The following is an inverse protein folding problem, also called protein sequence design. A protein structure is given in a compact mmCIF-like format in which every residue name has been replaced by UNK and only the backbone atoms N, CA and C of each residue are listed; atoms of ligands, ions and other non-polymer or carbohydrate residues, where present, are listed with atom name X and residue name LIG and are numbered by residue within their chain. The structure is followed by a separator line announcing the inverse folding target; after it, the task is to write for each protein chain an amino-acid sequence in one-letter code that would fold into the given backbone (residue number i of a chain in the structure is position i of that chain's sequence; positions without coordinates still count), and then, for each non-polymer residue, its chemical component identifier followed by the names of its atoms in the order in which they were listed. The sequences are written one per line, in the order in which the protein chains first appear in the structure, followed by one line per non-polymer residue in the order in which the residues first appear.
data_IF_086701900574
#
_entry.id   IF_086701900574
#
_cell.length_a   1.000
_cell.length_b   1.000
_cell.length_c   1.000
_cell.angle_alpha   90.00
_cell.angle_beta   90.00
_cell.angle_gamma   90.00
#
_symmetry.space_group_name_H-M   'P 1'
#
loop_
_entity.id
_entity.type
_entity.pdbx_description
1 polymer ?
#
# COMPACT_ATOMS: atom_id res chain seq x y z
N UNK A 1 11.54 -20.15 11.19
CA UNK A 1 11.40 -19.46 9.98
C UNK A 1 10.41 -19.29 9.63
N UNK A 2 9.28 -18.27 9.94
CA UNK A 2 7.97 -17.72 9.91
C UNK A 2 8.56 -17.13 8.52
N UNK A 3 7.50 -17.76 7.41
CA UNK A 3 7.62 -17.18 5.94
C UNK A 3 6.16 -15.81 6.10
N UNK A 4 6.78 -15.11 6.11
CA UNK A 4 5.32 -13.59 6.12
C UNK A 4 5.32 -13.96 4.81
N UNK A 5 3.60 -13.87 4.42
CA UNK A 5 2.69 -14.19 3.37
C UNK A 5 1.79 -13.53 3.84
N UNK A 6 1.70 -12.13 2.50
CA UNK A 6 0.54 -11.66 2.42
C UNK A 6 -0.39 -10.89 3.43
N UNK A 7 0.14 -10.30 4.49
CA UNK A 7 -0.60 -9.64 5.41
C UNK A 7 0.31 -8.63 6.16
N UNK A 8 1.60 -8.38 5.34
CA UNK A 8 2.85 -7.57 5.96
C UNK A 8 3.40 -6.49 4.73
N UNK A 9 3.53 -5.72 5.57
CA UNK A 9 4.34 -4.83 4.81
C UNK A 9 5.03 -3.99 5.05
N UNK A 10 6.80 -3.39 4.75
CA UNK A 10 7.56 -2.51 5.18
C UNK A 10 8.04 -1.82 4.63
N UNK A 11 8.34 -1.08 5.64
CA UNK A 11 8.66 0.42 5.35
C UNK A 11 10.00 0.73 6.29
N UNK A 12 10.85 1.43 5.48
CA UNK A 12 12.67 1.19 5.64
C UNK A 12 12.48 2.99 5.78
N UNK A 13 13.10 3.62 7.46
CA UNK A 13 13.20 4.94 7.79
C UNK A 13 14.43 4.76 7.08
N UNK A 14 14.76 6.58 7.47
CA UNK A 14 16.21 6.90 7.30
C UNK A 14 16.97 6.54 8.14
N UNK A 15 16.74 6.21 9.32
CA UNK A 15 17.30 5.65 10.91
C UNK A 15 17.92 4.44 11.10
N UNK A 16 17.91 3.97 9.17
CA UNK A 16 18.11 2.01 9.13
C UNK A 16 17.28 0.85 10.03
N UNK A 17 16.26 1.67 10.37
CA UNK A 17 14.70 1.19 11.29
C UNK A 17 14.14 0.39 9.95
N UNK A 18 13.69 -1.10 9.96
CA UNK A 18 12.63 -1.69 9.57
C UNK A 18 11.18 -1.60 10.01
N UNK A 19 10.20 -0.74 9.60
CA UNK A 19 8.60 -0.60 10.50
C UNK A 19 7.95 -2.02 9.72
N UNK A 20 7.52 -2.66 10.30
CA UNK A 20 6.30 -3.70 10.13
C UNK A 20 4.84 -3.77 10.44
N UNK A 21 4.05 -3.39 9.39
CA UNK A 21 2.48 -2.75 9.80
C UNK A 21 2.15 -4.69 9.48
N UNK A 22 1.69 -5.54 10.38
CA UNK A 22 1.22 -6.76 10.66
C UNK A 22 -0.11 -6.78 10.92
N UNK A 23 -0.89 -7.52 10.01
CA UNK A 23 -2.21 -7.97 10.54
C UNK A 23 -2.13 -9.65 10.72
N UNK A 24 -2.74 -9.68 11.86
CA UNK A 24 -2.52 -10.83 13.07
C UNK A 24 -3.83 -11.85 12.51
N UNK A 25 -3.21 -12.35 11.12
CA UNK A 25 -4.42 -13.12 10.40
C UNK A 25 -3.82 -14.94 10.83
N UNK A 26 -2.38 -15.44 10.50
CA UNK A 26 -2.20 -16.59 10.96
C UNK A 26 -1.33 -16.76 11.99
N UNK A 27 -0.77 -18.43 11.90
CA UNK A 27 -0.27 -18.36 13.03
C UNK A 27 1.32 -18.10 12.95
N UNK A 28 1.77 -17.61 12.22
CA UNK A 28 2.90 -16.85 11.82
C UNK A 28 3.55 -15.38 12.17
N UNK A 29 2.16 -14.56 12.12
CA UNK A 29 1.74 -13.36 12.51
C UNK A 29 1.37 -13.51 13.83
N UNK A 30 0.59 -14.15 14.44
CA UNK A 30 0.41 -14.02 15.42
C UNK A 30 1.71 -14.54 16.25
N UNK A 31 2.65 -15.42 16.02
CA UNK A 31 4.29 -15.18 16.58
C UNK A 31 4.83 -14.30 16.53
N UNK A 32 4.87 -13.32 15.15
CA UNK A 32 5.53 -12.32 15.48
C UNK A 32 4.75 -11.46 16.23
N UNK A 33 4.04 -11.06 16.62
CA UNK A 33 2.74 -10.38 17.79
C UNK A 33 3.51 -10.72 19.08
N UNK A 34 4.13 -11.82 19.47
CA UNK A 34 4.99 -12.24 20.95
C UNK A 34 6.21 -11.64 20.61
N UNK A 35 6.64 -11.58 19.94
CA UNK A 35 8.02 -10.64 20.14
C UNK A 35 8.03 -9.20 21.06
N UNK A 36 8.84 -9.11 21.46
CA UNK A 36 9.18 -8.00 22.58
C UNK A 36 10.35 -7.43 22.56
N UNK A 37 10.86 -5.95 22.43
CA UNK A 37 11.72 -5.69 22.56
C UNK A 37 13.40 -6.02 23.30
N UNK A 38 14.21 -6.26 22.44
CA UNK A 38 15.06 -7.01 22.42
C UNK A 38 15.52 -8.19 22.35
N UNK A 39 14.19 -8.47 21.20
CA UNK A 39 14.13 -9.83 20.52
C UNK A 39 14.84 -10.19 19.19
N UNK A 40 15.43 -10.84 18.41
CA UNK A 40 15.69 -11.24 17.29
C UNK A 40 14.92 -11.42 16.62
N UNK A 41 14.53 -10.49 14.95
CA UNK A 41 14.11 -11.37 14.00
C UNK A 41 15.14 -11.49 12.87
N UNK A 42 15.09 -12.58 11.91
CA UNK A 42 15.60 -12.54 10.69
C UNK A 42 14.74 -12.46 9.96
N UNK A 43 15.22 -10.99 9.06
CA UNK A 43 14.37 -11.22 8.01
C UNK A 43 15.30 -11.00 6.71
N UNK A 44 14.58 -11.48 5.40
CA UNK A 44 15.29 -11.52 4.22
C UNK A 44 14.66 -10.53 3.56
N UNK A 45 15.91 -9.32 3.06
CA UNK A 45 14.86 -8.18 2.37
C UNK A 45 16.07 -7.05 2.02
N UNK A 46 16.06 -6.18 0.87
CA UNK A 46 14.63 -6.02 -0.48
C UNK A 46 14.58 -7.46 -0.49
N UNK A 47 12.77 -7.35 -1.24
CA UNK A 47 12.12 -8.19 -2.40
C UNK A 47 10.86 -7.67 -3.01
N UNK A 48 11.45 -8.20 -4.29
CA UNK A 48 10.47 -7.27 -4.93
C UNK A 48 11.23 -5.94 -5.60
N UNK A 49 9.91 -5.31 -6.20
CA UNK A 49 10.41 -3.76 -7.24
C UNK A 49 9.23 -3.24 -6.40
N UNK A 50 9.73 -1.82 -5.98
CA UNK A 50 9.24 -0.69 -5.44
C UNK A 50 8.43 -0.22 -6.62
N UNK A 51 6.94 0.65 -5.91
CA UNK A 51 6.22 1.44 -7.31
C UNK A 51 7.30 2.28 -8.00
N UNK A 52 7.23 3.07 -9.27
CA UNK A 52 7.97 3.82 -9.29
C UNK A 52 7.88 5.11 -9.00
N UNK A 53 8.88 6.13 -8.78
CA UNK A 53 9.09 7.56 -8.15
C UNK A 53 8.68 7.87 -9.16
N UNK A 54 7.57 9.56 -9.31
CA UNK A 54 7.60 10.48 -10.09
C UNK A 54 8.95 10.89 -10.45
N UNK A 55 9.29 10.99 -11.58
CA UNK A 55 10.05 11.82 -12.62
C UNK A 55 10.33 13.26 -12.06
N UNK A 56 9.07 13.80 -12.42
CA UNK A 56 8.68 15.48 -12.13
C UNK A 56 8.27 15.67 -10.89
N UNK A 57 8.96 16.34 -9.64
CA UNK A 57 8.37 16.56 -8.62
C UNK A 57 6.65 17.39 -8.96
N UNK A 58 6.44 18.05 -10.03
CA UNK A 58 4.56 18.53 -10.13
C UNK A 58 3.95 17.58 -10.67
N UNK A 59 4.50 16.17 -10.72
CA UNK A 59 3.20 15.31 -11.04
C UNK A 59 2.00 14.73 -10.24
N UNK A 60 1.23 15.28 -10.21
CA UNK A 60 -0.06 14.54 -9.21
C UNK A 60 -0.79 13.62 -9.39
N UNK A 61 0.38 12.81 -8.24
CA UNK A 61 0.11 11.29 -8.50
C UNK A 61 -0.91 10.76 -7.22
N UNK A 62 -1.61 9.85 -7.55
CA UNK A 62 -2.72 9.54 -6.35
C UNK A 62 -1.75 8.38 -5.91
N UNK A 63 -2.25 8.36 -4.08
CA UNK A 63 -1.70 7.07 -3.57
C UNK A 63 -3.03 6.17 -2.60
N UNK A 64 -4.03 5.45 -3.24
CA UNK A 64 -4.57 4.59 -2.93
C UNK A 64 -4.59 3.20 -2.21
N UNK A 65 -4.53 3.23 -1.38
CA UNK A 65 -4.89 2.18 -0.02
C UNK A 65 -5.98 1.52 0.70
N UNK A 66 -6.22 0.48 1.50
CA UNK A 66 -6.46 -0.21 2.31
C UNK A 66 -6.09 -1.15 3.42
N UNK A 67 -6.38 -1.29 4.37
CA UNK A 67 -6.20 -2.00 5.28
C UNK A 67 -4.53 -2.38 5.32
N UNK A 68 -3.20 -3.43 5.48
CA UNK A 68 -2.42 -2.89 5.89
C UNK A 68 -1.55 -2.84 4.55
N UNK A 69 -2.08 -2.56 3.63
CA UNK A 69 -1.30 -2.31 2.04
C UNK A 69 -1.00 -0.80 2.14
N UNK A 70 -1.29 -0.01 2.80
CA UNK A 70 -1.21 1.18 3.32
C UNK A 70 0.47 1.71 3.45
N UNK A 71 0.71 0.41 3.97
CA UNK A 71 2.49 0.73 4.39
C UNK A 71 3.06 0.79 3.28
N UNK A 72 3.16 0.40 2.11
CA UNK A 72 4.19 0.71 1.14
C UNK A 72 3.91 2.04 0.71
N UNK A 73 2.63 2.34 0.65
CA UNK A 73 1.95 4.16 0.10
C UNK A 73 2.73 5.24 1.05
N UNK A 74 2.91 4.37 2.28
CA UNK A 74 3.21 5.61 3.34
C UNK A 74 4.82 6.07 3.46
N UNK A 75 5.42 4.97 2.43
CA UNK A 75 7.01 5.13 1.97
C UNK A 75 6.70 5.86 0.91
N UNK A 76 6.53 5.52 0.08
CA UNK A 76 6.00 5.89 -1.16
C UNK A 76 5.47 7.65 -1.01
N UNK A 77 4.75 7.57 -0.13
CA UNK A 77 4.65 9.15 0.17
C UNK A 77 5.65 9.89 0.61
N UNK A 78 6.67 9.37 1.46
CA UNK A 78 7.63 10.11 1.77
C UNK A 78 8.44 10.25 1.22
N UNK A 79 9.10 9.39 -0.26
CA UNK A 79 9.84 9.43 -0.88
C UNK A 79 9.38 10.53 -1.96
N UNK A 80 8.06 10.70 -2.30
CA UNK A 80 7.86 11.95 -2.93
C UNK A 80 8.23 13.35 -2.17
N UNK A 81 7.58 13.36 -1.32
CA UNK A 81 7.57 14.89 -0.17
C UNK A 81 9.06 14.78 -0.26
N UNK A 82 10.00 14.11 0.02
CA UNK A 82 11.42 14.82 -0.01
C UNK A 82 11.90 14.79 -1.60
N UNK A 83 11.76 13.98 -2.58
CA UNK A 83 12.15 14.97 -3.45
C UNK A 83 11.07 16.38 -4.13
N UNK A 84 10.13 16.81 -3.15
CA UNK A 84 9.63 18.15 -3.26
C UNK A 84 8.62 18.00 -4.03
N UNK A 85 8.04 17.07 -4.16
CA UNK A 85 6.74 16.49 -4.36
C UNK A 85 5.37 16.91 -3.49
N UNK A 86 4.33 16.49 -3.81
CA UNK A 86 3.21 16.76 -2.79
C UNK A 86 2.19 15.84 -2.78
N UNK A 87 1.99 14.23 -2.36
CA UNK A 87 1.74 12.77 -2.37
C UNK A 87 0.00 13.23 -2.12
N UNK A 88 -0.85 12.96 -2.87
CA UNK A 88 -1.82 12.48 -2.74
C UNK A 88 -2.65 11.56 -2.29
N UNK A 89 -3.24 11.00 -1.20
CA UNK A 89 -3.71 9.48 -0.36
C UNK A 89 -5.48 9.30 -0.56
N UNK A 90 -5.76 8.36 -0.93
CA UNK A 90 -6.94 7.90 -0.81
C UNK A 90 -7.44 6.44 0.11
N UNK A 91 -7.76 6.87 1.16
CA UNK A 91 -7.69 5.62 1.84
C UNK A 91 -8.86 5.14 1.89
N UNK A 92 -9.34 4.33 2.52
CA UNK A 92 -10.48 2.95 2.06
C UNK A 92 -10.26 2.11 3.64
N UNK A 93 -11.39 2.26 4.25
CA UNK A 93 -11.82 1.15 5.10
C UNK A 93 -13.35 1.29 5.56
N UNK A 94 -13.66 -0.34 6.09
CA UNK A 94 -15.18 -0.52 6.52
C UNK A 94 -15.55 0.41 7.36
N UNK A 95 -14.89 0.83 8.50
CA UNK A 95 -14.93 1.75 9.45
C UNK A 95 -13.76 2.54 9.49
N UNK A 96 -14.04 4.00 10.70
CA UNK A 96 -12.94 4.31 10.87
C UNK A 96 -11.77 3.61 11.77
N UNK A 97 -12.04 2.92 12.82
CA UNK A 97 -11.24 2.19 13.64
C UNK A 97 -10.69 1.31 12.56
N UNK A 98 -10.72 1.05 11.17
CA UNK A 98 -9.90 0.06 10.47
C UNK A 98 -8.79 0.78 9.71
N UNK A 99 -9.00 2.03 9.73
CA UNK A 99 -7.92 3.36 9.23
C UNK A 99 -6.70 3.38 9.53
N UNK A 100 -5.64 2.93 9.23
CA UNK A 100 -4.64 2.75 9.99
C UNK A 100 -3.39 3.70 9.40
N UNK A 101 -2.99 4.17 10.51
CA UNK A 101 -1.91 5.46 10.25
C UNK A 101 -2.56 6.46 9.55
N UNK A 102 -3.48 7.06 10.02
CA UNK A 102 -4.00 8.02 9.54
C UNK A 102 -3.13 9.40 9.46
N UNK A 103 -2.69 9.93 10.89
CA UNK A 103 -1.94 10.76 11.08
C UNK A 103 -0.69 10.69 10.72
N UNK A 104 -0.14 9.84 10.34
CA UNK A 104 1.11 9.58 9.35
C UNK A 104 1.03 10.35 7.65
N UNK A 105 -0.18 10.04 7.43
CA UNK A 105 -0.32 9.86 5.66
C UNK A 105 -0.76 11.72 5.82
N UNK A 106 -1.71 12.39 6.94
CA UNK A 106 -1.82 13.63 7.20
C UNK A 106 -0.33 14.79 6.99
N UNK A 107 0.69 14.19 7.83
CA UNK A 107 1.63 14.75 8.15
C UNK A 107 2.00 14.84 6.78
N UNK A 108 2.36 14.05 5.55
CA UNK A 108 2.84 14.14 4.30
C UNK A 108 2.20 14.79 3.64
N UNK A 109 0.96 14.68 3.20
CA UNK A 109 0.31 15.16 2.05
C UNK A 109 -1.13 14.69 1.89
N UNK A 110 -2.00 15.38 1.15
CA UNK A 110 -3.64 15.47 1.54
C UNK A 110 -3.72 13.87 0.98
N UNK A 111 -5.10 13.92 2.18
CA UNK A 111 -5.79 12.91 2.51
C UNK A 111 -6.99 12.97 2.32
N UNK A 112 -7.54 11.91 1.52
CA UNK A 112 -8.74 11.94 1.25
C UNK A 112 -9.54 10.24 1.64
N UNK A 113 -10.45 10.16 2.34
CA UNK A 113 -11.07 8.90 3.07
C UNK A 113 -12.26 8.36 2.46
N UNK A 114 -12.31 7.13 2.42
CA UNK A 114 -13.75 6.73 2.03
C UNK A 114 -13.64 5.84 3.31
N UNK A 115 -15.15 5.42 4.14
CA UNK A 115 -15.55 4.58 5.17
C UNK A 115 -17.13 3.54 4.82
N UNK A 116 -17.26 2.37 4.68
CA UNK A 116 -18.56 1.60 4.19
C UNK A 116 -19.36 1.95 5.12
N UNK A 117 -19.16 2.26 6.29
CA UNK A 117 -20.09 2.60 7.12
C UNK A 117 -20.50 4.25 7.55
N UNK A 118 -20.15 4.90 6.70
CA UNK A 118 -20.27 6.77 6.67
C UNK A 118 -19.36 6.98 8.40
N UNK A 119 -18.64 6.33 8.62
CA UNK A 119 -17.91 6.81 9.69
C UNK A 119 -16.69 8.05 9.85
N UNK A 120 -16.46 8.31 8.74
CA UNK A 120 -15.11 9.01 8.54
C UNK A 120 -14.98 9.27 6.88
N UNK A 121 -14.91 10.63 6.57
CA UNK A 121 -14.76 10.68 4.97
C UNK A 121 -16.10 10.84 4.46
N UNK A 122 -16.27 10.36 3.28
CA UNK A 122 -17.42 9.90 2.21
C UNK A 122 -17.63 8.46 2.44
N UNK A 123 -19.07 8.68 2.21
CA UNK A 123 -19.39 7.22 2.36
C UNK A 123 -19.53 6.34 0.91
N UNK A 124 -18.72 5.07 1.38
CA UNK A 124 -18.79 3.91 -0.33
C UNK A 124 -16.93 3.17 -0.26
N UNK A 125 -17.32 2.93 -1.25
CA UNK A 125 -15.47 2.23 -1.71
C UNK A 125 -14.90 3.75 -2.52
N UNK A 126 -13.10 3.31 -2.15
CA UNK A 126 -12.54 4.38 -2.81
C UNK A 126 -12.42 4.64 -4.19
N UNK A 127 -13.54 3.79 -5.16
CA UNK A 127 -14.13 4.66 -6.53
C UNK A 127 -15.34 5.57 -6.39
N UNK A 128 -15.84 5.23 -5.28
CA UNK A 128 -16.87 6.12 -5.21
C UNK A 128 -16.59 7.88 -5.01
N UNK A 129 -15.58 7.76 -4.54
CA UNK A 129 -15.19 9.52 -3.87
C UNK A 129 -15.12 10.42 -4.56
N UNK A 130 -15.40 11.26 -4.47
CA UNK A 130 -15.59 12.59 -5.22
C UNK A 130 -14.30 12.94 -5.82
N UNK A 131 -13.33 12.91 -5.02
CA UNK A 131 -12.07 13.53 -5.33
C UNK A 131 -11.66 12.98 -7.22
N UNK A 132 -11.79 11.81 -7.07
CA UNK A 132 -12.19 11.11 -8.13
C UNK A 132 -12.70 11.78 -9.53
N UNK A 133 -13.62 12.63 -9.32
CA UNK A 133 -14.37 13.40 -10.28
C UNK A 133 -13.30 14.87 -10.40
N UNK A 134 -13.33 15.04 -9.37
CA UNK A 134 -12.84 17.08 -9.08
C UNK A 134 -11.86 17.08 -9.46
N UNK A 135 -10.23 16.10 -9.35
CA UNK A 135 -9.25 16.15 -9.53
C UNK A 135 -8.57 15.37 -10.81
N UNK A 136 -7.67 15.58 -11.26
CA UNK A 136 -7.15 14.97 -12.54
C UNK A 136 -5.89 14.19 -12.23
N UNK A 137 -5.61 13.22 -11.88
CA UNK A 137 -4.21 12.55 -11.56
C UNK A 137 -3.56 11.89 -13.08
N UNK A 138 -2.55 12.01 -13.03
CA UNK A 138 -1.37 11.52 -13.88
C UNK A 138 -0.95 10.06 -13.76
N UNK A 139 -0.95 9.70 -12.50
CA UNK A 139 -0.87 8.24 -12.42
C UNK A 139 -1.37 8.07 -10.89
N UNK A 140 -1.68 6.56 -10.89
CA UNK A 140 -1.99 6.07 -9.67
C UNK A 140 -1.60 4.59 -9.35
N UNK A 141 -1.29 4.86 -7.36
CA UNK A 141 -0.35 3.85 -7.60
C UNK A 141 -1.41 2.86 -5.92
N UNK A 142 -1.38 1.70 -6.36
CA UNK A 142 -2.92 1.00 -5.81
C UNK A 142 -2.09 -0.21 -4.64
N UNK A 143 -2.41 -0.13 -3.55
CA UNK A 143 -2.21 -1.38 -2.57
C UNK A 143 -3.14 -1.57 -1.69
N UNK A 144 -3.55 -3.20 -1.76
CA UNK A 144 -4.81 -3.49 -0.49
C UNK A 144 -5.61 -4.43 -0.92
N UNK A 145 -6.54 -4.71 -0.60
CA UNK A 145 -6.85 -5.53 -0.79
C UNK A 145 -7.28 -6.33 -2.32
N UNK A 146 -7.53 -6.91 -3.09
CA UNK A 146 -7.44 -7.32 -3.69
C UNK A 146 -8.62 -6.68 -4.89
N UNK A 147 -9.77 -7.01 -4.29
CA UNK A 147 -10.72 -6.66 -5.06
C UNK A 147 -11.31 -4.86 -4.95
N UNK A 148 -9.94 -4.32 -4.03
CA UNK A 148 -10.41 -2.66 -4.15
C UNK A 148 -9.32 -2.66 -5.37
N UNK A 149 -7.74 -2.99 -5.24
CA UNK A 149 -6.81 -2.86 -6.69
C UNK A 149 -7.62 -3.03 -7.81
N UNK A 150 -8.43 -4.14 -7.71
CA UNK A 150 -8.69 -4.40 -9.27
C UNK A 150 -10.08 -3.46 -9.81
N UNK A 151 -10.55 -2.62 -9.04
CA UNK A 151 -11.63 -1.42 -9.20
C UNK A 151 -10.89 -0.20 -9.41
N UNK A 152 -9.63 -0.07 -8.52
CA UNK A 152 -8.89 1.22 -9.14
C UNK A 152 -8.36 1.07 -10.54
N UNK A 153 -7.67 0.15 -10.88
CA UNK A 153 -7.27 -0.51 -11.67
C UNK A 153 -8.03 -0.46 -12.75
N UNK A 154 -9.41 -1.00 -13.08
CA UNK A 154 -10.41 -0.32 -13.80
C UNK A 154 -10.90 0.91 -14.20
N UNK A 155 -11.06 1.60 -12.93
CA UNK A 155 -10.95 3.03 -13.16
C UNK A 155 -10.21 3.46 -13.88
N UNK A 156 -8.98 3.75 -13.39
CA UNK A 156 -7.27 4.02 -14.16
C UNK A 156 -7.21 3.85 -15.59
N UNK A 157 -7.67 2.36 -16.08
CA UNK A 157 -7.89 1.52 -17.42
C UNK A 157 -8.70 2.73 -18.09
N UNK A 158 -10.54 3.23 -18.01
CA UNK A 158 -11.15 3.37 -18.51
C UNK A 158 -10.92 4.97 -18.94
N UNK A 159 -9.70 5.53 -17.90
CA UNK A 159 -9.68 6.82 -17.97
C UNK A 159 -8.28 7.20 -18.90
N UNK A 160 -7.34 6.08 -19.18
CA UNK A 160 -6.43 6.26 -19.57
C UNK A 160 -5.47 6.63 -18.75
N UNK A 161 -5.31 6.59 -17.57
CA UNK A 161 -4.11 6.78 -16.45
C UNK A 161 -3.40 5.76 -16.41
N UNK A 162 -2.24 6.00 -16.13
CA UNK A 162 -1.43 4.93 -15.65
C UNK A 162 -1.80 4.71 -14.50
N UNK A 163 -1.66 3.45 -14.25
CA UNK A 163 -1.51 2.54 -13.08
C UNK A 163 -0.60 1.20 -12.25
N UNK A 164 -0.33 1.46 -11.31
CA UNK A 164 0.73 0.51 -10.70
C UNK A 164 0.26 0.04 -9.37
N UNK A 165 0.17 -1.41 -9.86
CA UNK A 165 -0.60 -2.15 -8.49
C UNK A 165 0.41 -3.46 -7.78
N UNK A 166 0.60 -2.94 -6.35
CA UNK A 166 1.36 -3.97 -5.67
C UNK A 166 0.19 -5.57 -5.53
N UNK A 167 0.84 -6.06 -6.21
CA UNK A 167 0.58 -7.66 -6.41
C UNK A 167 1.00 -8.50 -5.61
N UNK A 168 0.38 -8.95 -4.22
CA UNK A 168 1.37 -9.83 -3.33
C UNK A 168 0.76 -11.76 -3.54
N UNK A 169 1.89 -12.23 -3.75
CA UNK A 169 1.52 -14.24 -4.22
C UNK A 169 2.05 -14.39 -2.85
N UNK A 170 1.52 -15.40 -2.52
CA UNK A 170 2.04 -16.34 -2.14
C UNK A 170 3.29 -16.49 -2.34
N UNK A 171 4.48 -16.29 -0.89
CA UNK A 171 6.03 -16.80 -1.12
C UNK A 171 5.91 -17.40 -0.09
N UNK A 172 7.08 -18.53 -0.64
CA UNK A 172 7.44 -19.79 -0.28
C UNK A 172 9.12 -19.38 0.28
N UNK A 173 9.46 -19.43 -0.37
CA UNK A 173 11.23 -18.81 -0.32
C UNK A 173 11.83 -17.47 -0.40
N UNK A 174 11.01 -16.65 -1.22
CA UNK A 174 11.62 -15.25 -1.54
C UNK A 174 12.94 -14.82 -2.02
N UNK A 175 13.12 -15.98 -2.73
CA UNK A 175 13.70 -15.86 -3.51
C UNK A 175 13.77 -16.46 -4.98
N UNK A 176 12.43 -16.58 -5.74
CA UNK A 176 12.15 -16.64 -6.96
C UNK A 176 12.60 -18.48 -6.93
N UNK A 177 13.22 -18.98 -6.42
CA UNK A 177 13.59 -20.28 -6.90
C UNK A 177 12.55 -20.78 -6.89
N UNK A 178 11.55 -21.57 -6.14
CA UNK A 178 9.93 -22.00 -5.67
C UNK A 178 9.05 -21.61 -7.08
N UNK A 179 9.36 -20.88 -7.42
CA UNK A 179 8.00 -20.36 -8.27
C UNK A 179 6.78 -19.99 -7.39
N UNK A 180 6.74 -19.94 -6.62
CA UNK A 180 5.51 -20.18 -5.97
C UNK A 180 5.22 -18.71 -6.06
N UNK A 181 5.59 -18.04 -5.93
CA UNK A 181 5.17 -15.86 -6.28
C UNK A 181 5.66 -15.44 -7.40
N UNK A 182 6.19 -16.19 -8.25
CA UNK A 182 6.24 -15.60 -9.58
C UNK A 182 4.57 -15.75 -10.30
N UNK A 183 4.64 -14.43 -10.64
CA UNK A 183 3.33 -14.31 -11.80
C UNK A 183 4.24 -14.58 -13.52
N UNK A 184 3.34 -15.66 -13.98
CA UNK A 184 3.48 -15.50 -15.02
C UNK A 184 3.04 -15.32 -15.75
N UNK A 185 3.45 -14.05 -16.61
CA UNK A 185 2.64 -13.44 -17.50
C UNK A 185 3.01 -14.29 -19.10
N UNK A 186 1.65 -14.64 -18.91
CA UNK A 186 1.46 -15.24 -20.33
C UNK A 186 0.73 -13.88 -20.99
N UNK A 187 1.06 -13.09 -21.53
CA UNK A 187 0.69 -12.41 -22.67
C UNK A 187 -0.08 -12.99 -23.60
N UNK A 188 -1.56 -12.81 -24.25
CA UNK A 188 -1.92 -13.63 -25.11
C UNK A 188 -0.99 -13.00 -26.65
#
# INVERSE_FOLDING_TARGET
SACLVGSEMCIRDRQNELWLLIAMIGDGTRQLGKLHVGDTLNCLYPLGNGFTLPVDPSENMLLVGGGVGVAPLLHLGHEIKERGGEPSFLLGARTKDDLLELDLFQQLGHVYVTTEDDSLGEKGFVTDHSVLKKEKFSRIATCGPKPMMMSVARYAHARGIECEVSLENKMACGLGACLCCCLLYTSP
#
